data_IF_438608631592
#
_entry.id   IF_438608631592
#
_cell.length_a   1.000
_cell.length_b   1.000
_cell.length_c   1.000
_cell.angle_alpha   90.00
_cell.angle_beta   90.00
_cell.angle_gamma   90.00
#
_symmetry.space_group_name_H-M   'P 1'
#
loop_
_entity.id
_entity.type
_entity.pdbx_description
1 polymer ?
#
# COMPACT_ATOMS: atom_id res chain seq x y z
N UNK A 1 -2.04 20.68 8.58
CA UNK A 1 -2.69 19.11 8.68
C UNK A 1 -1.36 18.68 9.84
N UNK A 2 -0.21 18.80 9.11
CA UNK A 2 1.03 18.17 9.54
C UNK A 2 1.38 18.56 11.29
N UNK A 3 0.95 19.73 11.68
CA UNK A 3 1.07 20.39 12.55
C UNK A 3 0.25 20.02 13.53
N UNK A 4 -0.93 20.27 13.38
CA UNK A 4 -2.00 19.57 14.40
C UNK A 4 -1.26 17.83 14.91
N UNK A 5 -1.37 16.98 13.97
CA UNK A 5 -1.25 15.63 13.97
C UNK A 5 0.42 15.00 14.57
N UNK A 6 0.83 16.35 14.48
CA UNK A 6 2.11 15.82 15.31
C UNK A 6 2.19 16.74 16.93
N UNK A 7 0.79 16.98 17.87
CA UNK A 7 0.27 17.23 18.72
C UNK A 7 0.08 15.85 19.15
N UNK A 8 -0.51 14.55 18.85
CA UNK A 8 -0.70 13.72 19.16
C UNK A 8 0.38 12.53 19.64
N UNK A 9 0.01 11.89 20.37
CA UNK A 9 1.04 11.07 20.75
C UNK A 9 1.81 9.52 20.09
N UNK A 10 0.43 9.11 19.92
CA UNK A 10 0.24 8.19 19.28
C UNK A 10 -0.50 7.72 17.93
N UNK A 11 0.23 7.21 16.97
CA UNK A 11 0.27 6.41 15.64
C UNK A 11 -1.52 6.56 15.36
N UNK A 12 -2.27 6.00 16.63
CA UNK A 12 -3.75 5.64 16.66
C UNK A 12 -4.61 6.87 16.96
N UNK A 13 -4.37 7.94 17.64
CA UNK A 13 -4.76 9.39 17.74
C UNK A 13 -4.69 9.83 16.84
N UNK A 14 -3.19 10.09 15.64
CA UNK A 14 -3.00 10.35 14.89
C UNK A 14 -3.94 9.75 13.47
N UNK A 15 -3.95 8.81 13.53
CA UNK A 15 -5.40 8.31 12.24
C UNK A 15 -6.67 8.52 12.84
N UNK A 16 -6.91 8.11 13.89
CA UNK A 16 -8.39 8.77 13.94
C UNK A 16 -8.63 9.84 13.98
N UNK A 17 -7.60 11.36 14.35
CA UNK A 17 -8.08 12.50 13.98
C UNK A 17 -7.73 12.62 12.42
N UNK A 18 -7.34 12.15 11.95
CA UNK A 18 -7.90 12.53 10.18
C UNK A 18 -9.58 11.84 9.96
N UNK A 19 -9.32 10.29 10.51
CA UNK A 19 -10.98 10.05 9.95
C UNK A 19 -11.86 10.81 10.56
N UNK A 20 -11.94 11.31 11.53
CA UNK A 20 -12.86 12.10 12.57
C UNK A 20 -12.77 13.33 11.22
N UNK A 21 -11.77 14.10 10.87
CA UNK A 21 -11.97 15.43 10.58
C UNK A 21 -12.30 14.97 9.35
N UNK A 22 -12.11 14.17 8.25
CA UNK A 22 -12.40 13.97 7.08
C UNK A 22 -14.54 13.46 7.13
N UNK A 23 -14.72 13.00 8.15
CA UNK A 23 -16.02 12.41 8.47
C UNK A 23 -16.55 13.76 8.63
N UNK A 24 -15.98 14.42 9.65
CA UNK A 24 -16.88 15.70 10.30
C UNK A 24 -17.15 16.72 8.97
N UNK A 25 -15.82 16.73 8.00
CA UNK A 25 -16.19 18.05 6.61
C UNK A 25 -15.98 17.51 5.72
N UNK A 26 -16.37 16.43 5.45
CA UNK A 26 -16.52 15.96 3.98
C UNK A 26 -18.15 14.86 3.81
N UNK A 27 -18.03 14.28 4.93
CA UNK A 27 -19.01 13.32 5.41
C UNK A 27 -18.30 11.95 5.03
N UNK A 28 -17.15 11.94 4.61
CA UNK A 28 -16.27 11.08 3.69
C UNK A 28 -15.30 10.05 5.01
N UNK A 29 -15.88 8.64 4.96
CA UNK A 29 -15.23 7.90 5.38
C UNK A 29 -13.70 7.38 4.83
N UNK A 30 -12.57 8.11 5.28
CA UNK A 30 -11.37 6.95 4.57
C UNK A 30 -10.80 6.02 4.79
N UNK A 31 -11.53 5.15 5.66
CA UNK A 31 -10.81 3.93 6.65
C UNK A 31 -10.22 2.85 5.42
N UNK A 32 -11.12 2.48 4.69
CA UNK A 32 -10.60 1.72 3.24
C UNK A 32 -9.70 2.24 2.70
N UNK A 33 -9.35 3.70 1.81
CA UNK A 33 -8.19 4.42 1.54
C UNK A 33 -6.96 4.21 2.52
N UNK A 34 -6.91 4.89 3.66
CA UNK A 34 -5.97 4.10 4.49
C UNK A 34 -5.25 3.19 4.59
N UNK A 35 -6.36 1.90 4.76
CA UNK A 35 -5.73 0.69 5.40
C UNK A 35 -5.07 0.49 3.69
N UNK A 36 -5.68 0.39 2.18
CA UNK A 36 -4.66 0.65 1.60
C UNK A 36 -3.58 1.22 0.98
N UNK A 37 -3.63 2.60 1.25
CA UNK A 37 -2.56 3.02 0.84
C UNK A 37 -1.52 2.75 1.77
N UNK A 38 -1.82 2.21 3.16
CA UNK A 38 -0.40 2.29 3.98
C UNK A 38 -0.10 1.14 4.22
N UNK A 39 -0.97 -0.14 3.88
CA UNK A 39 -0.58 -1.26 3.19
C UNK A 39 0.75 -1.41 2.16
N UNK A 40 0.37 -0.43 1.25
CA UNK A 40 0.96 -0.33 -0.09
C UNK A 40 2.33 -0.10 0.31
N UNK A 41 2.04 0.87 1.21
CA UNK A 41 3.29 1.96 1.59
C UNK A 41 4.50 0.56 2.30
N UNK A 42 3.64 0.33 3.48
CA UNK A 42 4.67 -0.74 3.66
C UNK A 42 5.19 -1.79 3.23
N UNK A 43 4.49 -2.51 1.81
CA UNK A 43 4.92 -3.49 1.14
C UNK A 43 6.49 -2.34 0.28
N UNK A 44 5.97 -1.78 -0.22
CA UNK A 44 7.32 -0.90 -0.42
C UNK A 44 7.78 0.19 -0.21
N UNK A 45 8.16 -0.01 0.81
CA UNK A 45 8.89 0.94 1.82
C UNK A 45 8.88 2.32 0.93
N UNK A 46 7.50 3.19 0.95
CA UNK A 46 7.60 4.57 0.54
C UNK A 46 7.81 5.28 1.36
N UNK A 47 9.22 5.91 1.83
CA UNK A 47 9.43 6.88 3.02
C UNK A 47 8.67 8.25 2.58
N UNK A 48 7.74 8.41 1.80
CA UNK A 48 7.65 9.72 1.73
C UNK A 48 6.42 10.33 1.57
N UNK A 49 5.17 9.32 2.07
CA UNK A 49 3.98 9.54 1.82
C UNK A 49 3.57 10.74 3.40
N UNK A 50 3.54 11.69 3.13
CA UNK A 50 2.93 13.20 3.33
C UNK A 50 1.69 12.90 3.03
N UNK A 51 1.05 14.43 3.80
CA UNK A 51 -0.29 14.07 3.39
C UNK A 51 -0.93 14.84 2.63
N UNK A 52 0.02 15.41 1.96
CA UNK A 52 -0.34 16.16 0.44
C UNK A 52 -0.48 14.71 -0.62
N UNK A 53 0.47 13.89 -0.19
CA UNK A 53 0.49 12.55 -0.93
C UNK A 53 -0.96 11.54 -1.11
N UNK A 54 -1.92 12.23 -0.01
CA UNK A 54 -3.29 11.49 0.11
C UNK A 54 -4.51 12.60 -0.65
N UNK A 55 -4.97 11.80 -0.97
CA UNK A 55 -6.27 12.82 -2.42
C UNK A 55 -7.73 12.32 -2.04
N UNK A 56 -8.48 13.23 -1.77
CA UNK A 56 -9.98 13.06 -1.72
C UNK A 56 -10.13 14.13 -3.10
N UNK A 57 -10.91 13.24 -4.16
CA UNK A 57 -11.88 14.07 -5.17
C UNK A 57 -13.13 14.18 -4.88
N UNK A 58 -13.37 15.81 -4.60
CA UNK A 58 -15.02 16.18 -4.51
C UNK A 58 -15.57 16.48 -5.88
N UNK A 59 -16.80 15.91 -5.91
CA UNK A 59 -17.41 16.51 -7.48
C UNK A 59 -17.86 17.67 -6.79
N UNK A 60 -17.72 18.84 -7.61
CA UNK A 60 -18.52 19.68 -7.48
C UNK A 60 -19.81 20.27 -8.06
N UNK A 61 -20.52 19.24 -8.35
CA UNK A 61 -21.53 19.43 -8.80
C UNK A 61 -22.91 18.55 -7.86
N UNK A 62 -22.30 17.79 -7.40
CA UNK A 62 -23.02 16.99 -6.20
C UNK A 62 -22.45 16.78 -5.04
N UNK A 63 -21.89 17.49 -4.66
CA UNK A 63 -20.97 17.42 -3.36
C UNK A 63 -20.24 16.03 -2.98
N UNK A 64 -20.72 14.95 -3.80
CA UNK A 64 -19.89 13.53 -3.60
C UNK A 64 -18.18 13.61 -3.29
N UNK A 65 -17.79 12.71 -2.49
CA UNK A 65 -16.84 12.33 -2.54
C UNK A 65 -16.13 10.91 -2.70
N UNK A 66 -14.55 10.85 -3.04
CA UNK A 66 -14.22 9.73 -3.27
C UNK A 66 -12.75 9.72 -3.48
N UNK A 67 -12.05 8.50 -3.04
CA UNK A 67 -10.52 8.57 -3.38
C UNK A 67 -10.26 8.98 -4.16
N UNK A 68 -8.88 10.01 -4.45
CA UNK A 68 -8.08 10.01 -5.52
C UNK A 68 -7.36 8.58 -5.47
N UNK A 69 -6.89 8.38 -6.68
CA UNK A 69 -5.93 7.03 -7.09
C UNK A 69 -4.70 7.38 -6.38
N UNK A 70 -4.13 6.36 -5.55
CA UNK A 70 -3.08 6.29 -5.12
C UNK A 70 -1.50 7.11 -6.27
N UNK A 71 -1.14 8.09 -5.90
CA UNK A 71 -0.22 8.59 -6.49
C UNK A 71 1.17 8.62 -5.72
N UNK A 72 2.23 9.58 -6.33
CA UNK A 72 3.57 9.96 -6.05
C UNK A 72 4.11 8.62 -4.90
N UNK A 73 4.79 7.82 -5.38
CA UNK A 73 5.35 6.34 -4.87
C UNK A 73 6.79 6.38 -5.46
N UNK A 74 7.29 7.83 -6.22
CA UNK A 74 8.75 7.90 -6.08
C UNK A 74 9.84 7.40 -4.93
N UNK A 75 9.81 7.33 -4.17
CA UNK A 75 10.46 7.35 -3.15
C UNK A 75 10.61 6.04 -2.19
N UNK A 76 9.87 4.73 -3.14
CA UNK A 76 9.47 3.52 -2.66
C UNK A 76 10.69 2.50 -3.32
N UNK A 77 11.21 1.92 -2.57
CA UNK A 77 12.03 0.53 -2.96
C UNK A 77 13.37 0.98 -2.63
N UNK A 78 13.18 2.08 -2.23
CA UNK A 78 14.87 3.11 -1.71
C UNK A 78 15.28 3.22 -2.96
N UNK A 79 14.02 4.31 -3.43
CA UNK A 79 14.81 4.34 -4.96
C UNK A 79 15.35 5.79 -4.89
N UNK A 80 15.60 7.17 -3.62
CA UNK A 80 16.69 7.77 -3.40
C UNK A 80 17.42 7.52 -3.00
N UNK A 81 18.53 7.09 -4.25
CA UNK A 81 20.17 6.89 -4.06
C UNK A 81 21.00 7.84 -2.92
N UNK A 82 20.19 8.77 -3.06
CA UNK A 82 20.99 9.82 -2.01
C UNK A 82 21.05 9.75 -0.24
N UNK A 83 19.75 8.81 -0.18
CA UNK A 83 19.52 8.94 1.06
C UNK A 83 19.64 7.25 1.24
N UNK A 84 19.73 6.52 0.72
CA UNK A 84 20.12 5.20 0.29
C UNK A 84 21.20 4.60 -0.95
N UNK A 85 22.50 5.43 -0.53
CA UNK A 85 23.25 4.46 -1.96
C UNK A 85 23.73 3.40 -2.19
N UNK A 86 23.90 3.28 -3.43
CA UNK A 86 24.33 1.42 -3.67
C UNK A 86 25.20 1.19 -3.19
N UNK A 87 26.19 1.66 -2.52
CA UNK A 87 27.40 0.93 -2.05
C UNK A 87 27.42 0.23 -0.74
N UNK A 88 26.20 0.85 -0.10
CA UNK A 88 25.80 -0.42 1.12
C UNK A 88 24.43 -1.04 0.89
N UNK A 89 24.68 -2.66 1.26
CA UNK A 89 23.66 -3.68 1.22
C UNK A 89 22.50 -2.96 1.50
N UNK A 90 21.31 -3.08 0.60
CA UNK A 90 19.83 -2.75 0.74
C UNK A 90 19.13 -3.19 2.40
N UNK A 91 19.58 -4.31 2.65
CA UNK A 91 19.14 -4.67 4.05
C UNK A 91 19.37 -4.06 5.02
N UNK A 92 20.85 -3.16 4.75
CA UNK A 92 21.02 -2.23 6.25
C UNK A 92 20.41 -1.19 5.83
N UNK A 93 19.72 -0.58 4.62
CA UNK A 93 18.93 0.76 4.20
C UNK A 93 17.32 -0.27 4.76
N UNK A 94 16.97 -1.21 4.63
CA UNK A 94 15.46 -1.49 5.11
C UNK A 94 15.63 -1.41 7.26
N UNK A 95 16.48 -1.81 7.40
CA UNK A 95 16.63 -1.38 9.06
C UNK A 95 16.00 -0.25 9.82
N UNK A 96 16.66 0.71 8.81
CA UNK A 96 16.65 2.65 8.59
C UNK A 96 15.60 3.50 7.92
N UNK A 97 15.21 2.50 7.21
CA UNK A 97 14.67 3.53 5.78
C UNK A 97 12.72 3.29 6.96
N UNK A 98 12.20 4.96 7.48
CA UNK A 98 11.35 5.07 8.00
C UNK A 98 9.86 5.80 7.54
N UNK A 99 8.92 5.66 7.81
CA UNK A 99 7.55 5.84 7.39
C UNK A 99 6.78 7.22 7.83
N UNK A 100 5.94 7.57 7.49
CA UNK A 100 5.23 8.57 7.51
C UNK A 100 4.13 8.32 6.94
N UNK A 101 2.77 9.20 7.25
CA UNK A 101 2.70 10.60 8.37
C UNK A 101 2.60 10.54 9.40
N UNK A 102 1.96 9.27 10.03
CA UNK A 102 1.49 8.73 11.47
C UNK A 102 2.29 8.19 12.08
N UNK A 103 3.59 7.21 11.66
CA UNK A 103 4.43 6.71 12.49
C UNK A 103 5.69 6.85 11.85
N UNK A 104 6.33 6.50 11.76
CA UNK A 104 8.07 6.03 11.63
C UNK A 104 8.16 4.67 11.00
N UNK A 105 7.21 3.92 11.71
CA UNK A 105 7.23 2.40 11.70
C UNK A 105 6.19 2.11 10.41
N UNK A 106 6.38 1.64 9.50
CA UNK A 106 5.66 1.01 8.13
C UNK A 106 3.91 0.53 9.22
N UNK A 107 4.79 -0.73 9.57
CA UNK A 107 3.77 -1.99 9.87
C UNK A 107 2.98 -1.62 11.02
N UNK A 108 3.26 -0.46 11.99
CA UNK A 108 2.42 -0.06 12.90
C UNK A 108 1.28 0.67 12.00
N UNK A 109 1.66 2.27 10.96
CA UNK A 109 0.47 2.55 10.92
C UNK A 109 -0.34 1.55 9.40
N UNK A 110 0.34 0.63 9.36
CA UNK A 110 -0.48 -0.20 8.39
C UNK A 110 -1.61 -1.06 9.29
N UNK A 111 -1.00 -1.72 10.17
CA UNK A 111 -1.62 -2.44 11.67
C UNK A 111 -2.99 -1.70 12.10
N UNK A 112 -2.71 -0.52 12.07
CA UNK A 112 -3.52 0.46 13.30
C UNK A 112 -5.17 0.80 12.40
N UNK A 113 -4.73 0.92 11.28
CA UNK A 113 -5.83 0.81 10.06
C UNK A 113 -6.83 -0.30 9.56
N UNK A 114 -5.75 -1.40 9.59
CA UNK A 114 -6.07 -2.72 9.52
C UNK A 114 -5.58 -2.78 8.07
N UNK A 115 -5.10 -4.42 7.54
CA UNK A 115 -4.32 -4.35 6.15
C UNK A 115 -5.22 -4.47 5.24
N UNK A 116 -4.83 -3.37 4.30
CA UNK A 116 -5.92 -3.08 3.20
C UNK A 116 -5.66 -3.99 1.92
N UNK A 117 -4.43 -4.99 1.88
CA UNK A 117 -3.92 -5.48 0.58
C UNK A 117 -4.04 -6.85 0.88
N UNK A 118 -4.61 -7.57 -0.43
CA UNK A 118 -4.35 -9.01 -0.52
C UNK A 118 -3.57 -9.24 -1.85
N UNK A 119 -2.72 -9.83 -1.98
CA UNK A 119 -1.73 -10.49 -2.44
C UNK A 119 -1.54 -11.77 -3.73
N UNK A 120 -2.18 -11.56 -5.04
CA UNK A 120 -1.80 -13.05 -5.70
C UNK A 120 -0.12 -13.09 -5.57
N UNK A 121 0.64 -13.97 -4.55
CA UNK A 121 1.80 -13.66 -4.71
C UNK A 121 2.46 -14.71 -5.30
N UNK A 122 2.11 -15.77 -6.09
CA UNK A 122 2.40 -16.50 -7.20
C UNK A 122 2.23 -15.75 -8.65
N UNK A 123 1.02 -15.31 -9.28
CA UNK A 123 1.22 -14.39 -10.28
C UNK A 123 1.98 -13.07 -10.41
N UNK A 124 2.02 -12.46 -9.18
CA UNK A 124 3.20 -11.41 -8.24
C UNK A 124 4.40 -12.42 -8.90
N UNK A 125 4.87 -12.75 -8.34
CA UNK A 125 6.24 -13.23 -8.78
C UNK A 125 6.76 -13.62 -9.96
N UNK A 126 5.87 -14.64 -10.67
CA UNK A 126 5.29 -14.80 -12.09
C UNK A 126 5.85 -13.79 -13.52
N UNK A 127 5.28 -12.91 -13.08
CA UNK A 127 5.00 -11.41 -13.50
C UNK A 127 6.53 -10.62 -13.68
N UNK A 128 6.96 -11.03 -12.09
CA UNK A 128 8.60 -10.39 -11.58
C UNK A 128 9.78 -11.08 -12.68
N UNK A 129 9.76 -12.14 -13.16
CA UNK A 129 10.73 -12.75 -13.64
C UNK A 129 10.92 -12.29 -15.05
N UNK A 130 10.09 -11.52 -15.28
CA UNK A 130 10.27 -11.11 -16.54
C UNK A 130 11.10 -9.62 -16.91
N UNK A 131 10.68 -8.97 -15.80
CA UNK A 131 11.33 -7.83 -15.30
C UNK A 131 13.13 -8.00 -15.12
N UNK A 132 13.74 -6.81 -15.93
CA UNK A 132 15.29 -6.59 -15.98
C UNK A 132 15.57 -6.53 -14.23
N UNK A 133 16.56 -7.15 -14.27
CA UNK A 133 17.26 -7.11 -12.63
C UNK A 133 17.58 -5.74 -12.34
N UNK A 134 16.89 -5.08 -11.12
CA UNK A 134 17.55 -3.94 -10.72
C UNK A 134 17.13 -3.75 -9.18
N UNK A 135 18.26 -2.95 -8.40
CA UNK A 135 17.97 -2.86 -6.81
C UNK A 135 16.94 -2.94 -6.27
N UNK A 136 16.06 -2.40 -7.20
CA UNK A 136 14.15 -1.87 -6.93
C UNK A 136 13.75 -3.41 -6.87
N UNK A 137 14.09 -3.91 -8.03
CA UNK A 137 13.47 -5.49 -8.08
C UNK A 137 13.74 -6.56 -6.96
N UNK A 138 15.36 -6.17 -6.60
CA UNK A 138 15.79 -7.15 -5.57
C UNK A 138 14.84 -6.50 -4.22
N UNK A 139 15.02 -5.50 -3.77
CA UNK A 139 14.47 -4.80 -2.38
C UNK A 139 12.92 -5.46 -2.79
N UNK A 140 11.98 -5.37 -3.71
CA UNK A 140 10.52 -6.30 -3.64
C UNK A 140 10.76 -7.40 -3.17
N UNK A 141 11.62 -7.99 -3.78
CA UNK A 141 11.69 -9.60 -3.61
C UNK A 141 12.07 -10.01 -2.56
N UNK A 142 12.67 -9.11 -1.49
CA UNK A 142 12.92 -9.25 -0.19
C UNK A 142 11.97 -8.64 0.72
N UNK A 143 10.75 -8.05 0.51
CA UNK A 143 9.74 -7.08 0.95
C UNK A 143 8.83 -7.92 0.65
N UNK A 144 8.35 -9.12 -0.24
CA UNK A 144 7.21 -9.62 -0.57
C UNK A 144 7.42 -10.56 0.51
N UNK A 145 8.95 -11.13 0.14
CA UNK A 145 9.08 -12.51 1.42
C UNK A 145 8.93 -12.37 3.10
N UNK A 146 9.33 -11.09 3.01
CA UNK A 146 8.86 -10.73 4.40
C UNK A 146 7.29 -10.21 4.87
N UNK A 147 6.49 -9.28 3.93
CA UNK A 147 5.54 -9.55 4.38
C UNK A 147 4.03 -10.41 3.36
N UNK A 148 4.89 -11.37 3.58
CA UNK A 148 3.65 -12.40 3.02
C UNK A 148 2.83 -13.22 4.57
N UNK A 149 3.50 -12.73 5.55
CA UNK A 149 3.07 -13.18 7.02
C UNK A 149 2.09 -12.00 7.34
N UNK A 150 2.21 -11.34 7.12
CA UNK A 150 1.43 -9.50 7.28
C UNK A 150 0.41 -9.68 6.41
N UNK A 151 0.16 -9.33 5.08
CA UNK A 151 -0.74 -9.38 4.08
C UNK A 151 -1.01 -10.61 3.12
N UNK A 152 -2.22 -10.83 3.43
CA UNK A 152 -3.46 -11.74 3.45
C UNK A 152 -3.06 -12.20 1.94
N UNK A 153 -2.89 -13.72 1.13
CA UNK A 153 -3.25 -13.77 0.29
C UNK A 153 -4.29 -13.51 -0.73
N UNK A 154 -4.50 -13.15 -1.75
CA UNK A 154 -5.63 -12.82 -2.38
C UNK A 154 -5.96 -14.59 -2.76
N UNK A 155 -7.38 -14.98 -2.39
CA UNK A 155 -8.13 -16.13 -2.75
C UNK A 155 -8.54 -15.53 -4.27
N UNK A 156 -8.02 -16.47 -5.29
CA UNK A 156 -8.89 -16.39 -6.40
C UNK A 156 -9.55 -17.87 -6.24
N UNK A 157 -11.12 -17.21 -6.35
CA UNK A 157 -12.11 -18.42 -6.71
C UNK A 157 -11.52 -18.80 -8.01
N UNK A 158 -11.26 -20.08 -7.83
CA UNK A 158 -11.13 -21.38 -9.14
C UNK A 158 -12.84 -20.94 -9.63
N UNK A 159 -12.70 -19.95 -10.93
CA UNK A 159 -14.30 -20.86 -11.46
C UNK A 159 -13.99 -21.48 -12.16
N UNK A 160 -14.89 -22.93 -11.60
CA UNK A 160 -14.97 -24.03 -12.15
C UNK A 160 -15.11 -24.14 -13.68
N UNK A 161 -14.25 -24.50 -13.84
CA UNK A 161 -13.95 -25.09 -15.50
C UNK A 161 -14.99 -25.75 -15.99
N UNK A 162 -15.97 -25.18 -16.61
CA UNK A 162 -17.42 -26.18 -16.93
C UNK A 162 -16.83 -26.57 -17.84
N UNK A 163 -17.07 -27.63 -17.64
CA UNK A 163 -16.30 -28.96 -18.82
C UNK A 163 -17.27 -29.07 -19.56
N UNK A 164 -17.20 -28.38 -21.19
CA UNK A 164 -18.12 -28.61 -22.30
C UNK A 164 -18.00 -30.07 -22.47
N UNK A 165 -19.18 -31.02 -22.30
CA UNK A 165 -19.20 -32.13 -22.54
C UNK A 165 -19.83 -31.58 -23.76
N UNK A 166 -18.69 -32.47 -24.86
CA UNK A 166 -19.51 -32.14 -26.31
C UNK A 166 -20.17 -33.72 -26.67
N UNK A 167 -21.31 -33.73 -26.33
CA UNK A 167 -22.26 -34.91 -26.46
C UNK A 167 -22.88 -35.02 -27.95
N UNK A 168 -22.31 -34.69 -29.11
CA UNK A 168 -22.57 -34.60 -30.36
C UNK A 168 -23.04 -36.68 -30.45
N UNK A 169 -24.39 -36.88 -30.50
CA UNK A 169 -24.73 -38.00 -30.72
C UNK A 169 -25.27 -37.47 -31.83
N UNK A 170 -24.81 -38.32 -32.85
CA UNK A 170 -25.80 -38.76 -34.19
C UNK A 170 -27.35 -38.18 -34.44
N UNK A 171 -27.94 -37.45 -35.25
CA UNK A 171 -29.10 -37.72 -36.12
C UNK A 171 -28.56 -37.10 -37.92
#
# INVERSE_FOLDING_TARGET
LDNIIRTYDTCAERINYIKEFLYDTLEYDCSEYLSQILSLDALLLNSDRHFNNLGIVINNQTGKCRTAPIFDNGAALLSNYRDYPCDIPFEEHIQHVTAQPFSSNFIEQAEEVGIGLRLDYDGLYTKLLFEPPSRALDVLYYQLEQMKYIIPVLETHKIPLISYNSSIQDI
#
